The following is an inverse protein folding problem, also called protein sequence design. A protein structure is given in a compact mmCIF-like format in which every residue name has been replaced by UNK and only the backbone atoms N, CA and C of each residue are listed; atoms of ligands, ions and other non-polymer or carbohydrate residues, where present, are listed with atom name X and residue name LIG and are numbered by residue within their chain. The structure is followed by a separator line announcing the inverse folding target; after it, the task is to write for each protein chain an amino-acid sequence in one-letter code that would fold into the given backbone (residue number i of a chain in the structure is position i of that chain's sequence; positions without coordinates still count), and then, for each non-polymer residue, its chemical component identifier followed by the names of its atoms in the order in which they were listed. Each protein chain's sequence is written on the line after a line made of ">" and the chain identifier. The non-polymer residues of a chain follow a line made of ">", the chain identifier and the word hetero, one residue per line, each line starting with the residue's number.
data_IF_937700649917
#
_entry.id   IF_937700649917
#
_cell.length_a   1.000
_cell.length_b   1.000
_cell.length_c   1.000
_cell.angle_alpha   90.00
_cell.angle_beta   90.00
_cell.angle_gamma   90.00
#
_symmetry.space_group_name_H-M   'P 1'
#
loop_
_entity.id
_entity.type
_entity.pdbx_description
1 polymer ?
#
# COMPACT_ATOMS: atom_id res chain seq x y z
N UNK A 1 15.13 36.88 13.48
CA UNK A 1 16.59 36.26 14.33
C UNK A 1 16.43 34.86 14.84
N UNK A 2 16.83 33.99 13.57
CA UNK A 2 17.75 32.74 14.29
C UNK A 2 17.83 32.15 13.05
N UNK A 3 18.85 31.70 12.47
CA UNK A 3 19.41 31.43 11.39
C UNK A 3 19.56 29.87 11.70
N UNK A 4 19.49 28.97 10.50
CA UNK A 4 19.15 27.52 10.43
C UNK A 4 20.84 27.61 9.11
N UNK A 5 21.41 26.39 9.15
CA UNK A 5 22.63 26.33 8.40
C UNK A 5 22.31 24.96 7.41
N UNK A 6 22.89 25.03 6.50
CA UNK A 6 22.76 23.32 5.77
C UNK A 6 24.10 23.31 5.72
N UNK A 7 24.03 21.53 5.66
CA UNK A 7 25.25 20.95 5.72
C UNK A 7 25.26 20.63 3.97
N UNK A 8 26.06 20.93 3.28
CA UNK A 8 26.34 20.56 2.39
C UNK A 8 28.14 19.22 2.90
N UNK A 9 27.21 18.21 2.63
CA UNK A 9 28.63 16.98 2.41
C UNK A 9 29.45 17.00 1.21
N UNK A 10 30.73 17.17 1.48
CA UNK A 10 31.74 17.23 0.13
C UNK A 10 32.64 16.03 0.80
N UNK A 11 32.48 14.62 0.96
CA UNK A 11 33.16 13.77 0.87
C UNK A 11 34.83 13.94 -0.18
N UNK A 12 35.53 14.44 0.44
CA UNK A 12 37.04 13.51 0.11
C UNK A 12 37.64 12.68 0.74
N UNK A 13 37.71 12.07 0.06
CA UNK A 13 38.77 10.35 -0.24
C UNK A 13 39.89 10.61 0.52
N UNK A 14 40.50 10.22 1.82
CA UNK A 14 41.85 10.17 2.09
C UNK A 14 42.03 8.50 2.00
N UNK A 15 43.15 7.43 1.51
CA UNK A 15 43.23 6.19 2.23
C UNK A 15 43.90 5.98 3.28
N UNK A 16 43.50 5.59 4.85
CA UNK A 16 44.54 5.23 5.38
C UNK A 16 43.71 3.86 6.06
N UNK A 17 44.56 2.76 6.06
CA UNK A 17 45.13 1.46 6.94
C UNK A 17 43.56 0.41 7.28
N UNK A 18 43.98 -0.90 6.75
CA UNK A 18 43.02 -1.85 7.60
C UNK A 18 43.85 -2.45 8.68
N UNK A 19 43.30 -2.10 10.05
CA UNK A 19 43.60 -3.41 11.34
C UNK A 19 42.78 -2.94 12.21
N UNK A 20 41.55 -4.07 12.52
CA UNK A 20 40.99 -4.41 14.06
C UNK A 20 39.75 -4.60 13.53
N UNK A 21 39.81 -6.28 12.73
CA UNK A 21 38.44 -6.31 12.34
C UNK A 21 38.02 -8.31 13.26
N UNK A 22 38.39 -8.00 14.44
CA UNK A 22 38.08 -9.65 14.55
C UNK A 22 37.30 -9.55 16.80
N UNK A 23 37.28 -8.67 17.14
CA UNK A 23 36.42 -8.02 18.16
C UNK A 23 35.50 -7.90 18.36
N UNK A 24 34.87 -7.13 17.34
CA UNK A 24 33.70 -6.70 16.97
C UNK A 24 32.27 -7.75 16.74
N UNK A 25 33.04 -8.25 16.07
CA UNK A 25 32.20 -9.46 15.72
C UNK A 25 31.75 -10.55 16.28
N UNK A 26 32.80 -11.16 17.30
CA UNK A 26 32.63 -11.84 18.96
C UNK A 26 30.76 -11.43 19.52
N UNK A 27 31.45 -10.21 20.02
CA UNK A 27 30.14 -9.27 20.97
C UNK A 27 28.69 -8.88 20.04
N UNK A 28 28.37 -8.47 18.44
CA UNK A 28 27.79 -8.51 18.03
C UNK A 28 27.04 -10.10 17.94
N UNK A 29 27.73 -10.82 17.96
CA UNK A 29 27.51 -12.35 17.67
C UNK A 29 27.02 -12.52 19.04
N UNK A 30 27.58 -12.40 19.84
CA UNK A 30 27.00 -12.79 21.19
C UNK A 30 25.60 -12.18 21.76
N UNK A 31 25.53 -11.07 21.17
CA UNK A 31 24.33 -10.02 21.41
C UNK A 31 23.40 -10.24 20.69
N UNK A 32 23.10 -10.71 19.53
CA UNK A 32 22.68 -11.35 18.35
C UNK A 32 21.85 -12.61 18.66
N UNK A 33 22.76 -13.51 19.49
CA UNK A 33 22.08 -15.10 20.01
C UNK A 33 21.44 -14.52 21.66
N UNK A 34 21.70 -13.47 22.01
CA UNK A 34 20.73 -13.26 23.20
C UNK A 34 19.29 -12.63 23.15
N UNK A 35 19.71 -12.17 22.22
CA UNK A 35 18.30 -11.14 21.45
C UNK A 35 18.22 -11.75 20.06
N UNK A 36 17.65 -12.86 19.83
CA UNK A 36 16.42 -13.90 18.92
C UNK A 36 15.48 -13.06 19.85
N UNK A 37 14.73 -12.21 18.95
CA UNK A 37 13.19 -12.33 18.94
C UNK A 37 12.69 -13.64 18.93
N UNK A 38 12.21 -14.53 19.84
CA UNK A 38 11.14 -15.98 19.66
C UNK A 38 10.60 -15.66 18.49
N UNK A 39 11.15 -15.48 17.13
CA UNK A 39 10.38 -15.81 15.86
C UNK A 39 10.13 -17.50 15.72
N UNK A 40 9.07 -17.77 16.40
CA UNK A 40 8.84 -18.85 15.63
C UNK A 40 8.37 -19.55 14.11
N UNK A 41 9.70 -19.71 13.82
CA UNK A 41 9.50 -20.18 12.32
C UNK A 41 9.04 -21.69 12.35
N UNK A 42 7.83 -21.96 11.91
CA UNK A 42 7.02 -22.58 12.14
C UNK A 42 7.32 -22.94 10.47
N UNK A 43 8.55 -24.54 10.86
CA UNK A 43 8.70 -25.07 9.27
C UNK A 43 7.48 -25.88 8.25
N UNK A 44 6.80 -25.23 7.68
CA UNK A 44 5.69 -26.35 6.71
C UNK A 44 5.08 -26.98 7.47
N UNK A 45 4.25 -26.83 8.32
CA UNK A 45 3.55 -27.89 8.96
C UNK A 45 1.90 -27.40 9.15
N UNK A 46 0.83 -27.40 8.53
CA UNK A 46 -0.59 -26.96 8.35
C UNK A 46 -0.68 -25.92 9.62
N UNK A 47 0.07 -24.97 9.32
CA UNK A 47 -0.29 -24.04 10.50
C UNK A 47 -2.19 -23.52 10.13
N UNK A 48 -3.21 -24.24 10.75
CA UNK A 48 -4.47 -23.66 10.55
C UNK A 48 -4.59 -21.80 10.79
N UNK A 49 -4.29 -20.83 10.27
CA UNK A 49 -4.50 -19.83 10.44
C UNK A 49 -5.25 -18.88 11.31
N UNK A 50 -5.02 -17.83 12.40
CA UNK A 50 -5.57 -17.42 12.61
C UNK A 50 -6.08 -18.19 14.08
N UNK A 51 -5.98 -19.69 14.42
CA UNK A 51 -6.30 -20.54 14.84
C UNK A 51 -5.85 -20.45 16.25
N UNK A 52 -6.65 -20.95 17.64
CA UNK A 52 -5.58 -20.74 19.18
C UNK A 52 -4.61 -21.90 18.99
N UNK A 53 -3.66 -21.61 19.15
CA UNK A 53 -2.00 -22.17 19.74
C UNK A 53 -1.60 -22.19 21.56
N UNK A 54 -2.32 -23.70 21.91
CA UNK A 54 -2.65 -23.59 23.51
C UNK A 54 -1.66 -23.56 24.40
N UNK A 55 -0.47 -23.22 23.40
CA UNK A 55 1.27 -23.05 24.58
C UNK A 55 1.26 -21.85 24.16
N UNK A 56 0.99 -21.23 23.48
CA UNK A 56 0.93 -19.49 23.77
C UNK A 56 0.50 -18.37 24.52
N UNK A 57 0.58 -17.42 25.49
CA UNK A 57 -0.37 -16.72 26.17
C UNK A 57 -1.64 -15.84 25.59
N UNK A 58 -2.48 -15.35 26.66
CA UNK A 58 -3.58 -15.27 26.07
C UNK A 58 -3.56 -13.72 26.74
N UNK A 59 -3.48 -12.40 25.72
CA UNK A 59 -4.13 -11.28 25.78
C UNK A 59 -5.38 -10.89 25.03
N UNK A 60 -6.49 -9.86 26.27
CA UNK A 60 -7.81 -9.86 25.87
C UNK A 60 -7.64 -8.33 24.89
N UNK A 61 -8.50 -8.19 24.33
CA UNK A 61 -8.57 -7.12 23.47
C UNK A 61 -8.53 -5.74 23.62
N UNK A 62 -8.36 -5.57 25.02
CA UNK A 62 -8.34 -4.35 25.97
C UNK A 62 -6.63 -4.14 25.88
N UNK A 63 -6.07 -5.48 26.39
CA UNK A 63 -4.77 -5.24 26.12
C UNK A 63 -4.30 -4.80 24.84
N UNK A 64 -4.66 -5.64 23.66
CA UNK A 64 -4.44 -5.52 22.12
C UNK A 64 -4.28 -3.74 21.87
N UNK A 65 -5.72 -2.75 22.56
CA UNK A 65 -5.54 -1.60 22.28
C UNK A 65 -5.02 -0.52 22.81
N UNK A 66 -4.05 -1.32 23.78
CA UNK A 66 -3.09 -0.37 24.05
C UNK A 66 -1.51 -0.29 23.69
N UNK A 67 -1.88 -1.00 22.77
CA UNK A 67 -0.51 -1.17 21.24
C UNK A 67 -0.71 -0.40 19.97
N UNK A 68 -0.61 0.73 20.21
CA UNK A 68 -0.66 1.56 18.79
C UNK A 68 0.30 2.43 18.73
N UNK A 69 1.45 2.48 19.64
CA UNK A 69 2.47 3.25 19.51
C UNK A 69 3.91 2.61 19.22
N UNK A 70 4.88 3.19 18.86
CA UNK A 70 6.64 2.25 18.60
C UNK A 70 6.86 2.38 19.98
N UNK A 71 6.28 3.26 20.92
CA UNK A 71 6.69 2.74 22.30
C UNK A 71 5.92 1.62 23.10
N UNK A 72 4.45 1.55 23.15
CA UNK A 72 4.50 0.22 22.96
C UNK A 72 4.07 -0.94 22.12
N UNK A 73 4.41 -0.58 20.70
CA UNK A 73 3.90 -1.57 19.85
C UNK A 73 3.35 -1.76 19.00
N UNK A 74 2.97 -2.26 18.04
CA UNK A 74 2.05 -2.23 16.82
C UNK A 74 1.26 -3.59 17.25
N UNK A 75 -0.19 -3.84 18.31
CA UNK A 75 -0.36 -5.35 17.88
C UNK A 75 -1.54 -5.23 17.23
N UNK A 76 -2.28 -6.29 16.66
CA UNK A 76 -3.50 -6.77 16.14
C UNK A 76 -4.02 -7.96 16.49
N UNK A 77 -5.14 -7.82 16.02
CA UNK A 77 -5.94 -9.12 16.53
C UNK A 77 -6.46 -9.81 15.48
N UNK A 78 -6.26 -11.44 14.72
CA UNK A 78 -6.99 -12.20 13.53
C UNK A 78 -7.53 -13.14 14.08
N UNK A 79 -8.90 -13.73 14.01
CA UNK A 79 -9.99 -14.67 14.30
C UNK A 79 -9.34 -14.73 16.23
N UNK A 80 -8.78 -15.88 16.63
CA UNK A 80 -8.10 -16.13 17.89
C UNK A 80 -6.31 -15.76 18.01
N UNK A 81 -6.42 -14.99 17.32
CA UNK A 81 -4.55 -15.03 17.05
C UNK A 81 -4.26 -13.45 17.58
N UNK A 82 -3.50 -13.15 18.34
CA UNK A 82 -2.51 -12.23 18.64
C UNK A 82 -1.21 -11.81 18.00
N UNK A 83 -0.84 -10.49 17.45
CA UNK A 83 -0.24 -10.35 16.60
C UNK A 83 0.98 -9.37 16.77
N UNK A 84 1.93 -9.27 17.04
CA UNK A 84 3.06 -7.72 16.88
C UNK A 84 4.04 -7.31 15.69
N UNK A 85 3.26 -6.84 14.79
CA UNK A 85 3.73 -6.29 13.50
C UNK A 85 4.71 -5.05 13.81
N UNK A 86 4.90 -4.56 15.02
CA UNK A 86 5.72 -3.50 14.88
C UNK A 86 7.22 -3.56 13.98
N UNK A 87 7.59 -4.40 13.68
CA UNK A 87 8.97 -4.99 12.89
C UNK A 87 8.69 -5.15 11.17
N UNK A 88 7.04 -5.45 11.03
CA UNK A 88 6.65 -5.69 10.01
C UNK A 88 5.90 -4.19 8.84
N UNK A 89 5.77 -3.29 9.87
CA UNK A 89 5.44 -1.57 9.60
C UNK A 89 5.75 -0.77 8.78
N UNK A 90 6.89 -0.89 8.81
CA UNK A 90 7.93 -0.29 7.41
C UNK A 90 7.96 -1.06 6.01
N UNK A 91 7.71 -1.81 5.82
CA UNK A 91 7.89 -3.20 5.16
C UNK A 91 6.21 -3.98 4.43
N UNK A 92 5.68 -3.31 5.10
CA UNK A 92 3.79 -3.36 4.82
C UNK A 92 3.43 -2.70 3.52
N UNK A 93 3.68 -3.62 2.18
CA UNK A 93 2.78 -2.87 0.63
C UNK A 93 2.15 -1.74 0.57
N UNK A 94 1.52 -1.85 1.82
CA UNK A 94 0.45 -0.52 1.93
C UNK A 94 0.67 0.95 2.53
N UNK A 95 2.21 0.35 3.05
CA UNK A 95 3.08 1.36 3.83
C UNK A 95 2.22 2.16 4.79
N UNK A 96 1.74 3.32 5.83
CA UNK A 96 2.37 3.49 7.04
C UNK A 96 0.40 3.23 7.32
N UNK A 97 -0.35 2.77 6.28
CA UNK A 97 -1.76 2.30 6.16
C UNK A 97 -1.92 1.34 7.41
N UNK A 98 -1.02 0.28 7.46
CA UNK A 98 -1.56 -0.59 8.61
C UNK A 98 -1.03 -0.37 10.20
N UNK A 99 -0.72 1.12 10.43
CA UNK A 99 -0.70 1.96 11.62
C UNK A 99 -1.92 2.16 11.89
N UNK A 100 -3.42 2.01 11.21
CA UNK A 100 -4.60 2.44 11.35
C UNK A 100 -5.21 1.27 11.97
N UNK A 101 -5.24 -0.01 11.50
CA UNK A 101 -5.74 -1.35 12.22
C UNK A 101 -4.29 -1.50 13.67
N UNK A 102 -3.61 -0.78 14.37
CA UNK A 102 -2.53 -0.94 15.49
C UNK A 102 -4.21 -0.85 16.40
N UNK A 103 -4.31 -2.09 17.42
CA UNK A 103 -5.10 -2.07 18.89
C UNK A 103 -5.90 -2.86 18.11
N UNK A 104 -6.30 -3.09 17.02
CA UNK A 104 -8.18 -3.76 16.36
C UNK A 104 -7.91 -4.71 16.25
N UNK A 105 -9.21 -5.44 15.27
CA UNK A 105 -9.09 -6.87 14.84
C UNK A 105 -9.71 -6.19 13.20
N UNK A 106 -8.74 -7.54 12.67
CA UNK A 106 -8.33 -7.24 11.37
C UNK A 106 -9.89 -7.26 10.40
N UNK A 107 -10.41 -8.37 11.26
CA UNK A 107 -12.01 -9.29 10.06
C UNK A 107 -12.53 -8.01 9.58
N UNK A 108 -12.90 -6.82 9.92
CA UNK A 108 -13.70 -5.61 9.39
C UNK A 108 -12.60 -4.93 7.84
N UNK A 109 -11.51 -4.48 8.15
CA UNK A 109 -11.08 -4.40 7.30
C UNK A 109 -10.45 -5.53 6.24
N UNK A 110 -10.14 -6.56 6.80
CA UNK A 110 -10.29 -7.44 5.89
C UNK A 110 -11.41 -7.81 5.00
N UNK A 111 -12.21 -7.91 5.36
CA UNK A 111 -14.02 -8.14 4.83
C UNK A 111 -14.04 -6.94 3.63
N UNK A 112 -13.38 -5.59 3.34
CA UNK A 112 -13.29 -4.43 2.64
C UNK A 112 -11.84 -4.69 2.10
N UNK A 113 -11.19 -4.80 2.17
CA UNK A 113 -9.51 -4.97 1.41
C UNK A 113 -9.22 -6.18 1.18
N UNK A 114 -10.22 -6.97 0.72
CA UNK A 114 -9.55 -8.76 0.05
C UNK A 114 -8.16 -8.86 -0.37
N UNK A 115 -7.23 -7.47 -0.98
CA UNK A 115 -6.35 -7.74 -1.23
C UNK A 115 -5.45 -8.52 0.04
N UNK A 116 -5.87 -8.60 1.24
CA UNK A 116 -5.15 -9.26 2.05
C UNK A 116 -5.47 -10.53 2.39
N UNK A 117 -6.40 -10.82 1.62
CA UNK A 117 -7.37 -12.60 1.63
C UNK A 117 -5.99 -13.07 0.79
N UNK A 118 -5.45 -14.02 0.62
CA UNK A 118 -4.15 -14.45 -0.19
C UNK A 118 -3.23 -15.49 0.95
N UNK A 119 -2.91 -16.57 0.08
CA UNK A 119 -1.99 -17.42 1.55
C UNK A 119 -0.62 -16.60 2.13
N UNK A 120 -0.21 -16.05 1.05
CA UNK A 120 1.22 -15.59 1.75
C UNK A 120 0.91 -14.64 2.89
N UNK A 121 -0.31 -13.81 2.77
CA UNK A 121 0.00 -12.70 3.31
C UNK A 121 -0.62 -13.44 5.21
N UNK A 122 -1.53 -14.27 4.91
CA UNK A 122 -1.58 -15.35 5.96
C UNK A 122 -0.46 -15.77 6.56
N UNK A 123 0.09 -16.24 5.88
CA UNK A 123 1.93 -17.15 6.53
C UNK A 123 2.78 -15.90 7.01
N UNK A 124 2.49 -14.85 6.44
CA UNK A 124 3.34 -13.91 6.65
C UNK A 124 3.14 -13.10 7.39
N UNK A 125 1.60 -13.04 8.20
CA UNK A 125 0.97 -12.94 9.49
C UNK A 125 1.26 -13.91 10.48
N UNK A 126 1.12 -14.83 10.67
CA UNK A 126 2.10 -15.91 11.40
C UNK A 126 3.34 -15.92 11.70
N UNK A 127 4.20 -15.38 11.19
CA UNK A 127 5.63 -15.34 11.36
C UNK A 127 5.64 -13.90 12.62
N UNK A 128 4.84 -13.22 13.11
CA UNK A 128 4.14 -12.42 14.02
C UNK A 128 3.81 -12.44 15.14
N UNK A 129 2.78 -13.96 15.27
CA UNK A 129 2.20 -14.70 16.45
C UNK A 129 2.82 -14.12 17.45
N UNK A 130 2.07 -13.73 18.48
CA UNK A 130 2.82 -13.46 20.31
C UNK A 130 1.72 -14.13 21.17
N UNK A 131 0.37 -14.56 20.93
CA UNK A 131 -0.36 -15.18 21.55
C UNK A 131 -1.61 -14.97 21.45
N UNK A 132 -3.16 -15.41 21.79
CA UNK A 132 -4.11 -15.76 21.45
C UNK A 132 -5.03 -14.69 22.09
N UNK A 133 -6.18 -14.57 21.34
CA UNK A 133 -7.47 -14.09 22.38
C UNK A 133 -7.91 -14.71 23.69
N UNK A 134 -8.55 -14.63 24.46
CA UNK A 134 -9.31 -15.49 25.40
C UNK A 134 -10.47 -15.87 24.59
N UNK A 135 -11.20 -16.88 25.32
CA UNK A 135 -12.22 -17.83 24.67
C UNK A 135 -13.31 -16.56 24.71
N UNK A 136 -14.27 -17.03 23.25
CA UNK A 136 -15.50 -15.96 23.18
C UNK A 136 -15.24 -14.56 23.15
N UNK A 137 -13.84 -14.11 23.36
CA UNK A 137 -13.88 -12.31 22.80
C UNK A 137 -13.43 -12.41 21.70
N UNK A 138 -13.24 -13.55 20.68
CA UNK A 138 -13.71 -13.42 18.92
C UNK A 138 -14.99 -13.12 18.41
N UNK A 139 -15.41 -13.84 19.16
CA UNK A 139 -16.95 -13.82 18.65
C UNK A 139 -18.02 -12.26 18.84
N UNK A 140 -17.24 -12.07 20.79
CA UNK A 140 -17.76 -10.59 21.04
C UNK A 140 -16.79 -9.60 19.95
N UNK A 141 -16.16 -9.49 19.40
CA UNK A 141 -15.62 -8.60 18.70
C UNK A 141 -16.11 -8.48 17.22
N UNK A 142 -16.61 -9.85 16.55
CA UNK A 142 -17.02 -9.82 15.49
C UNK A 142 -18.16 -9.22 15.19
N UNK A 143 -19.39 -9.22 17.06
CA UNK A 143 -20.57 -8.50 16.97
C UNK A 143 -20.54 -7.34 17.52
N UNK A 144 -19.56 -6.56 17.71
CA UNK A 144 -18.99 -5.24 18.17
C UNK A 144 -18.73 -4.17 16.61
N UNK A 145 -18.26 -4.98 15.38
CA UNK A 145 -18.30 -4.70 14.35
C UNK A 145 -18.59 -3.02 14.11
N UNK A 146 -18.25 -1.57 13.99
CA UNK A 146 -18.98 -0.80 13.63
C UNK A 146 -19.00 -1.06 12.39
N UNK A 147 -20.11 -0.39 11.73
CA UNK A 147 -20.64 -0.81 10.31
C UNK A 147 -19.40 0.49 9.39
N UNK A 148 -18.10 -0.48 9.00
CA UNK A 148 -17.11 0.59 8.35
C UNK A 148 -18.04 0.66 7.06
N UNK A 149 -18.17 2.27 6.27
CA UNK A 149 -18.35 2.16 5.38
C UNK A 149 -17.74 1.42 4.08
N UNK A 150 -18.57 0.74 3.80
CA UNK A 150 -17.74 0.37 2.23
C UNK A 150 -17.96 0.85 1.22
N UNK A 151 -16.87 1.92 0.45
CA UNK A 151 -16.93 2.54 -0.40
C UNK A 151 -16.66 1.75 -1.43
N UNK A 152 -16.23 0.61 -1.22
CA UNK A 152 -16.22 -0.57 -2.46
C UNK A 152 -17.65 -0.78 -3.23
N UNK A 153 -18.67 -0.73 -2.64
CA UNK A 153 -19.90 -1.26 -3.18
C UNK A 153 -20.29 -0.14 -4.50
N UNK A 154 -19.51 1.27 -4.27
CA UNK A 154 -19.84 1.68 -5.28
C UNK A 154 -19.26 1.92 -6.75
N UNK A 155 -18.07 0.76 -6.63
CA UNK A 155 -17.21 0.37 -7.68
C UNK A 155 -17.60 0.07 -8.82
N UNK A 156 -16.77 0.40 -9.80
CA UNK A 156 -17.98 0.28 -11.40
C UNK A 156 -17.83 -1.13 -11.64
N UNK A 157 -18.72 -1.60 -12.72
CA UNK A 157 -18.70 -2.54 -12.74
C UNK A 157 -17.60 -3.25 -14.13
N UNK A 158 -17.36 -4.01 -14.29
CA UNK A 158 -16.07 -4.13 -14.93
C UNK A 158 -16.73 -5.69 -15.86
N UNK A 159 -17.02 -4.83 -16.88
CA UNK A 159 -17.96 -5.91 -17.67
C UNK A 159 -16.89 -6.86 -18.56
N UNK A 160 -17.35 -8.36 -18.51
CA UNK A 160 -16.62 -9.60 -19.11
C UNK A 160 -14.81 -9.32 -18.76
N UNK A 161 -14.88 -8.99 -17.38
CA UNK A 161 -13.95 -8.61 -16.14
C UNK A 161 -12.76 -9.98 -17.09
N UNK A 162 -13.13 -11.38 -16.84
CA UNK A 162 -12.73 -12.74 -16.41
C UNK A 162 -12.44 -12.90 -18.23
N UNK A 163 -13.27 -12.34 -18.45
CA UNK A 163 -12.29 -12.46 -20.28
C UNK A 163 -11.76 -12.16 -20.62
N UNK A 164 -11.32 -10.78 -19.99
CA UNK A 164 -10.16 -9.33 -20.80
C UNK A 164 -8.97 -9.63 -19.68
N UNK A 165 -9.16 -10.15 -18.28
CA UNK A 165 -8.02 -9.49 -17.54
C UNK A 165 -7.53 -10.87 -16.66
N UNK A 166 -6.89 -11.07 -16.36
CA UNK A 166 -6.22 -11.58 -14.80
C UNK A 166 -6.56 -10.90 -13.57
N UNK A 167 -7.57 -11.03 -12.93
CA UNK A 167 -8.05 -10.68 -12.11
C UNK A 167 -6.79 -10.68 -10.46
N UNK A 168 -6.17 -9.94 -10.13
CA UNK A 168 -5.51 -10.21 -9.14
C UNK A 168 -5.51 -9.84 -7.61
N UNK A 169 -7.13 -8.58 -7.53
CA UNK A 169 -7.30 -8.36 -6.60
C UNK A 169 -8.89 -8.08 -6.78
N UNK A 170 -9.81 -8.51 -6.11
CA UNK A 170 -11.58 -7.53 -6.18
C UNK A 170 -11.67 -5.99 -5.61
N UNK A 171 -10.86 -6.42 -4.24
CA UNK A 171 -10.98 -5.22 -3.71
C UNK A 171 -10.09 -4.50 -3.07
N UNK A 172 -9.21 -3.28 -3.44
CA UNK A 172 -9.56 -2.90 -4.54
C UNK A 172 -9.26 -3.93 -5.55
N UNK A 173 -9.87 -3.13 -6.77
CA UNK A 173 -9.95 -3.87 -8.49
C UNK A 173 -8.27 -3.97 -8.96
N UNK A 174 -7.53 -4.86 -8.93
CA UNK A 174 -6.75 -4.60 -9.92
C UNK A 174 -6.46 -6.06 -10.81
N UNK A 175 -6.08 -5.50 -11.90
CA UNK A 175 -6.26 -6.85 -12.79
C UNK A 175 -5.44 -6.40 -14.28
N UNK A 176 -4.82 -7.11 -14.71
CA UNK A 176 -3.90 -7.12 -15.90
C UNK A 176 -4.75 -7.68 -17.53
N UNK A 177 -4.60 -6.55 -18.38
CA UNK A 177 -4.76 -7.25 -20.04
C UNK A 177 -4.56 -8.64 -20.18
N UNK A 178 -4.82 -10.04 -20.37
CA UNK A 178 -4.58 -11.51 -20.82
C UNK A 178 -3.70 -10.58 -22.18
N UNK A 179 -2.24 -11.51 -22.39
CA UNK A 179 -1.38 -11.19 -22.69
C UNK A 179 -1.71 -11.57 -24.38
N UNK A 180 -2.84 -11.91 -25.04
CA UNK A 180 -3.24 -12.16 -26.35
C UNK A 180 -4.20 -10.85 -26.79
N UNK A 181 -4.60 -10.18 -25.69
CA UNK A 181 -5.47 -9.15 -25.71
C UNK A 181 -4.38 -8.02 -25.86
N UNK A 182 -3.52 -7.93 -24.83
CA UNK A 182 -2.70 -6.76 -24.47
C UNK A 182 -1.73 -6.52 -26.06
N UNK A 183 -1.15 -7.42 -27.31
CA UNK A 183 -0.34 -7.39 -28.50
C UNK A 183 -1.43 -7.14 -29.73
N UNK A 184 -2.66 -7.01 -29.26
CA UNK A 184 -3.98 -6.87 -30.28
C UNK A 184 -3.90 -5.53 -31.37
N UNK A 185 -3.48 -4.57 -30.46
CA UNK A 185 -3.45 -3.16 -31.16
C UNK A 185 -2.26 -2.45 -30.16
N UNK A 186 -1.97 -1.73 -31.33
CA UNK A 186 -0.61 -1.17 -30.43
C UNK A 186 -1.11 0.51 -29.87
N UNK A 187 -2.81 0.85 -30.08
CA UNK A 187 -3.73 1.19 -28.85
C UNK A 187 -4.21 0.46 -28.21
N UNK A 188 -4.21 0.15 -26.95
CA UNK A 188 -4.98 -0.88 -25.88
C UNK A 188 -6.43 -0.08 -25.87
N UNK A 189 -7.48 -0.74 -26.45
CA UNK A 189 -8.94 -0.38 -26.12
C UNK A 189 -9.42 0.02 -24.16
N UNK A 190 -9.70 1.27 -24.50
CA UNK A 190 -10.03 1.58 -23.02
C UNK A 190 -10.83 0.18 -21.92
N UNK A 191 -11.63 -0.34 -22.67
CA UNK A 191 -12.21 -1.89 -21.81
C UNK A 191 -11.03 -2.75 -21.74
N UNK A 192 -10.01 -2.94 -22.66
CA UNK A 192 -8.76 -3.46 -21.60
C UNK A 192 -7.63 -3.04 -21.23
N UNK A 193 -7.80 -2.23 -21.08
CA UNK A 193 -6.39 -1.15 -20.60
C UNK A 193 -6.58 -1.88 -18.78
N UNK A 194 -5.41 -2.15 -18.29
CA UNK A 194 -4.81 -2.82 -17.01
C UNK A 194 -5.92 -1.54 -16.17
N UNK A 195 -6.10 -2.34 -15.22
CA UNK A 195 -6.61 -1.66 -14.13
C UNK A 195 -5.67 -2.28 -12.70
N UNK A 196 -5.06 -1.02 -11.91
CA UNK A 196 -4.43 -0.70 -10.85
C UNK A 196 -5.28 0.35 -9.78
N UNK A 197 -5.92 -0.30 -8.79
CA UNK A 197 -6.89 1.04 -8.02
C UNK A 197 -5.77 0.35 -6.44
N UNK A 198 -5.88 1.62 -5.80
CA UNK A 198 -4.96 1.32 -4.50
C UNK A 198 -5.93 1.41 -3.46
N UNK A 199 -7.27 1.90 -3.49
CA UNK A 199 -8.22 2.46 -3.11
C UNK A 199 -9.60 1.96 -4.11
N UNK A 200 -10.73 2.36 -3.11
CA UNK A 200 -11.92 2.58 -3.39
C UNK A 200 -12.02 3.80 -5.38
N UNK A 201 -12.76 3.11 -6.14
CA UNK A 201 -12.85 4.31 -7.34
C UNK A 201 -14.34 5.53 -6.54
N UNK A 202 -13.67 6.98 -6.49
CA UNK A 202 -14.43 7.68 -6.45
C UNK A 202 -15.97 8.04 -7.10
N UNK A 203 -17.03 8.47 -6.46
CA UNK A 203 -18.23 8.40 -7.36
C UNK A 203 -18.19 9.93 -7.47
N UNK A 204 -17.72 10.53 -8.51
CA UNK A 204 -17.81 12.20 -9.01
C UNK A 204 -19.04 12.56 -9.70
N UNK A 205 -19.21 13.87 -9.27
CA UNK A 205 -20.67 14.70 -9.62
C UNK A 205 -19.50 15.35 -10.54
N UNK A 206 -19.68 15.43 -12.02
CA UNK A 206 -19.02 16.68 -12.89
C UNK A 206 -19.22 17.61 -12.41
N UNK A 207 -20.63 18.14 -12.78
CA UNK A 207 -20.83 19.70 -12.22
C UNK A 207 -20.65 20.59 -10.49
N UNK A 208 -20.23 19.11 -9.95
CA UNK A 208 -19.65 19.63 -8.28
C UNK A 208 -18.07 19.74 -8.44
N UNK A 209 -17.56 19.36 -9.41
CA UNK A 209 -16.10 18.85 -9.65
C UNK A 209 -15.45 19.79 -9.51
N UNK A 210 -14.38 19.92 -8.39
CA UNK A 210 -13.13 21.21 -8.41
C UNK A 210 -11.56 20.44 -8.21
N UNK A 211 -10.70 21.61 -9.08
CA UNK A 211 -9.65 21.13 -8.82
C UNK A 211 -8.97 22.13 -8.48
N UNK A 212 -8.79 21.64 -7.18
CA UNK A 212 -8.15 22.71 -6.16
C UNK A 212 -6.48 22.63 -6.28
N UNK A 213 -5.79 23.63 -6.60
CA UNK A 213 -3.98 24.16 -7.18
C UNK A 213 -3.75 24.94 -6.11
N UNK A 214 -3.24 24.47 -5.15
CA UNK A 214 -2.33 25.35 -4.04
C UNK A 214 -0.75 25.80 -4.06
N UNK A 215 -0.30 26.76 -3.40
CA UNK A 215 0.82 26.74 -3.45
C UNK A 215 0.84 27.46 -1.89
N UNK A 216 2.07 28.09 -1.11
CA UNK A 216 2.44 28.45 -0.10
C UNK A 216 1.53 30.23 0.29
N UNK A 217 1.29 31.13 -1.11
CA UNK A 217 0.91 32.10 -1.67
C UNK A 217 -0.78 32.32 -1.99
N UNK A 218 -1.28 31.15 -2.56
CA UNK A 218 -2.54 31.52 -3.20
C UNK A 218 -2.76 29.65 -3.19
N UNK A 219 -4.43 29.72 -3.01
CA UNK A 219 -5.08 29.25 -3.39
C UNK A 219 -6.09 29.13 -4.75
N UNK A 220 -6.33 28.12 -5.67
CA UNK A 220 -7.08 28.09 -6.37
C UNK A 220 -8.51 27.00 -6.50
N UNK A 221 -9.40 27.24 -7.05
CA UNK A 221 -10.50 26.32 -7.23
C UNK A 221 -11.09 26.18 -9.02
N UNK A 222 -10.83 25.15 -9.89
CA UNK A 222 -11.63 25.13 -10.81
C UNK A 222 -12.63 24.49 -11.01
N UNK A 223 -13.47 24.54 -12.05
CA UNK A 223 -14.43 23.44 -12.41
C UNK A 223 -14.22 22.65 -13.33
N UNK A 224 -14.76 21.86 -13.69
CA UNK A 224 -14.45 21.36 -15.45
C UNK A 224 -14.60 22.07 -16.54
N UNK A 225 -15.79 22.63 -16.41
CA UNK A 225 -16.24 23.52 -17.58
C UNK A 225 -14.87 24.80 -17.73
N UNK A 226 -14.32 25.56 -16.45
CA UNK A 226 -13.56 26.41 -16.59
C UNK A 226 -12.03 25.34 -17.20
N UNK A 227 -11.64 23.99 -16.99
CA UNK A 227 -10.84 23.65 -17.71
C UNK A 227 -10.84 23.22 -19.15
N UNK A 228 -12.08 22.98 -19.41
CA UNK A 228 -12.34 22.73 -21.02
C UNK A 228 -12.50 24.12 -21.78
N UNK A 229 -12.91 25.35 -21.49
CA UNK A 229 -13.25 26.75 -21.68
C UNK A 229 -11.80 27.34 -21.36
N UNK A 230 -11.14 27.42 -20.82
CA UNK A 230 -9.98 27.83 -20.28
C UNK A 230 -9.03 28.02 -21.58
N UNK A 231 -8.34 26.05 -21.50
CA UNK A 231 -7.27 26.18 -22.36
C UNK A 231 -7.32 25.04 -22.70
N UNK A 232 -6.39 25.17 -23.60
CA UNK A 232 -6.15 24.34 -25.23
C UNK A 232 -6.02 22.82 -25.07
N UNK A 233 -6.75 22.14 -25.27
CA UNK A 233 -6.62 20.46 -25.28
C UNK A 233 -5.58 20.26 -26.07
N UNK A 234 -4.89 19.52 -25.74
CA UNK A 234 -3.38 18.31 -26.12
C UNK A 234 -3.59 16.70 -25.81
N UNK A 235 -2.97 15.95 -27.19
CA UNK A 235 -3.36 14.69 -27.45
C UNK A 235 -1.83 14.39 -27.29
N UNK A 236 -1.40 13.25 -26.35
CA UNK A 236 -0.75 12.33 -26.65
C UNK A 236 -0.49 10.82 -26.84
N UNK A 237 0.32 10.46 -26.95
CA UNK A 237 0.53 8.89 -26.65
C UNK A 237 1.28 8.81 -26.31
N UNK A 238 0.91 7.73 -25.53
CA UNK A 238 2.00 7.24 -24.18
C UNK A 238 1.93 5.90 -23.62
N UNK A 239 2.57 5.17 -23.29
CA UNK A 239 2.06 3.98 -22.70
C UNK A 239 2.51 4.22 -21.24
N UNK A 240 1.49 3.78 -20.26
CA UNK A 240 1.54 3.33 -18.91
C UNK A 240 1.73 2.32 -18.62
N UNK A 241 3.07 1.67 -17.87
CA UNK A 241 3.30 0.66 -17.09
C UNK A 241 3.48 0.94 -15.51
N UNK A 242 2.58 -0.35 -15.08
CA UNK A 242 2.64 -0.34 -13.26
C UNK A 242 3.97 -0.73 -13.04
N UNK A 243 4.86 -0.03 -12.04
CA UNK A 243 6.63 -0.60 -11.57
C UNK A 243 6.56 -1.65 -10.95
N UNK A 244 5.62 -2.51 -11.25
CA UNK A 244 5.56 -3.87 -10.48
C UNK A 244 4.94 -5.06 -11.68
N UNK A 245 5.08 -4.49 -12.90
CA UNK A 245 4.77 -5.06 -14.11
C UNK A 245 6.27 -6.32 -14.46
N UNK A 246 5.89 -7.66 -14.27
CA UNK A 246 6.71 -8.95 -14.01
C UNK A 246 7.04 -9.01 -12.82
N UNK A 247 6.56 -8.35 -11.44
CA UNK A 247 6.32 -8.76 -10.19
C UNK A 247 6.82 -10.13 -9.85
N UNK A 248 5.72 -11.08 -10.78
CA UNK A 248 5.55 -12.76 -10.51
C UNK A 248 7.09 -13.32 -10.85
N UNK A 249 7.99 -12.62 -12.35
CA UNK A 249 8.95 -13.23 -11.97
C UNK A 249 9.89 -12.76 -11.00
N UNK A 250 10.04 -12.65 -10.50
CA UNK A 250 10.90 -12.16 -9.33
C UNK A 250 10.63 -13.36 -8.14
N UNK A 251 9.77 -13.82 -8.11
CA UNK A 251 10.00 -14.59 -7.19
C UNK A 251 10.94 -16.13 -7.53
N UNK A 252 11.15 -16.05 -9.06
CA UNK A 252 12.46 -17.68 -9.39
C UNK A 252 13.56 -17.33 -8.67
N UNK A 253 14.14 -15.82 -8.29
CA UNK A 253 15.62 -15.50 -8.43
C UNK A 253 16.17 -15.60 -6.94
N UNK A 254 14.76 -15.21 -5.90
CA UNK A 254 14.76 -15.41 -4.84
C UNK A 254 14.01 -15.90 -3.55
N UNK A 255 14.72 -16.02 -2.55
CA UNK A 255 13.60 -17.02 -1.31
C UNK A 255 12.57 -16.54 -0.87
N UNK A 256 11.78 -16.47 -1.62
CA UNK A 256 10.17 -16.33 -1.40
C UNK A 256 9.73 -14.92 -2.29
N UNK A 257 8.19 -14.97 -2.53
CA UNK A 257 7.78 -13.77 -3.26
C UNK A 257 7.62 -12.74 -3.20
N UNK A 258 8.35 -11.81 -3.85
CA UNK A 258 8.41 -10.26 -3.72
C UNK A 258 7.42 -9.69 -3.61
N UNK A 259 7.40 -8.83 -2.60
CA UNK A 259 6.21 -8.25 -1.93
C UNK A 259 5.30 -6.80 -2.89
N UNK A 260 4.03 -7.28 -2.30
CA UNK A 260 3.10 -6.74 -3.41
C UNK A 260 2.29 -7.45 -4.01
N UNK A 261 1.42 -6.58 -5.39
CA UNK A 261 0.85 -7.90 -6.21
C UNK A 261 1.55 -8.28 -7.32
N UNK A 262 1.25 -10.13 -7.35
CA UNK A 262 1.71 -10.50 -8.71
C UNK A 262 1.90 -10.24 -9.61
N UNK A 263 1.63 -9.35 -10.53
CA UNK A 263 1.82 -8.87 -12.11
C UNK A 263 2.32 -9.78 -12.66
N UNK A 264 2.09 -10.44 -13.63
CA UNK A 264 2.27 -10.89 -14.73
C UNK A 264 2.59 -9.97 -15.85
N UNK A 265 2.76 -9.96 -17.15
CA UNK A 265 3.31 -9.40 -18.55
C UNK A 265 1.98 -8.14 -18.35
N UNK A 266 1.01 -8.11 -18.23
CA UNK A 266 -0.19 -7.59 -18.70
C UNK A 266 -0.07 -6.32 -17.87
N UNK A 267 0.42 -5.76 -16.79
CA UNK A 267 0.26 -4.45 -16.01
C UNK A 267 0.97 -3.16 -16.93
N UNK A 268 0.57 -3.26 -18.08
CA UNK A 268 0.98 -1.86 -19.05
C UNK A 268 0.08 -1.84 -20.30
N UNK A 269 -0.07 -0.55 -20.78
CA UNK A 269 -1.41 -0.37 -21.78
C UNK A 269 -0.74 0.75 -22.48
N UNK A 270 -0.87 1.19 -23.50
CA UNK A 270 -0.75 2.45 -24.21
C UNK A 270 -2.06 2.76 -25.16
N UNK A 271 -1.97 4.21 -24.95
CA UNK A 271 -3.21 4.80 -25.20
C UNK A 271 -2.82 6.41 -25.59
N UNK A 272 -4.26 6.47 -26.37
CA UNK A 272 -3.88 8.40 -26.38
C UNK A 272 -4.54 9.13 -25.56
N UNK A 273 -3.90 10.15 -24.64
CA UNK A 273 -4.59 10.94 -23.95
C UNK A 273 -4.90 11.94 -24.50
N UNK A 274 -6.02 12.46 -24.02
CA UNK A 274 -6.41 13.76 -24.52
C UNK A 274 -7.13 14.92 -23.02
N UNK A 275 -6.41 15.90 -22.67
CA UNK A 275 -6.15 16.67 -21.70
C UNK A 275 -5.41 18.32 -21.91
N UNK A 276 -5.16 18.83 -20.73
CA UNK A 276 -4.78 20.01 -20.24
C UNK A 276 -3.34 19.77 -20.27
N UNK A 277 -2.19 20.79 -20.42
CA UNK A 277 -0.77 20.34 -20.45
C UNK A 277 -0.95 20.58 -18.88
N UNK A 278 0.02 19.89 -17.64
CA UNK A 278 0.36 20.64 -16.48
C UNK A 278 1.08 22.21 -16.61
N UNK A 279 2.00 22.36 -17.58
CA UNK A 279 2.74 23.26 -17.46
C UNK A 279 2.15 24.75 -18.03
N UNK A 280 0.56 24.68 -18.73
CA UNK A 280 0.19 25.91 -19.23
C UNK A 280 -0.91 25.90 -18.11
N UNK A 281 -1.32 25.06 -17.46
CA UNK A 281 -2.14 25.28 -15.71
C UNK A 281 -1.25 25.70 -15.11
N UNK A 282 0.17 25.53 -14.65
CA UNK A 282 0.72 25.93 -13.43
C UNK A 282 0.96 27.40 -13.76
N UNK A 283 1.59 27.94 -14.84
CA UNK A 283 2.09 29.02 -15.79
C UNK A 283 0.75 29.72 -15.28
N UNK A 284 -0.27 29.58 -15.55
CA UNK A 284 -1.46 30.69 -15.55
C UNK A 284 -2.19 30.90 -14.14
N UNK A 285 -0.87 30.13 -13.14
CA UNK A 285 -1.25 30.61 -11.60
C UNK A 285 -0.26 30.68 -10.73
N UNK A 286 0.90 31.45 -11.74
CA UNK A 286 1.97 32.09 -11.19
C UNK A 286 2.93 30.72 -10.57
N UNK A 287 3.11 29.96 -11.75
CA UNK A 287 4.27 28.98 -10.84
C UNK A 287 5.90 29.26 -10.18
N UNK A 288 5.52 28.38 -9.08
CA UNK A 288 7.09 28.86 -8.26
C UNK A 288 7.97 28.78 -8.75
N UNK A 289 8.87 29.11 -9.78
CA UNK A 289 10.10 28.55 -10.34
C UNK A 289 11.41 28.03 -9.45
N UNK A 290 10.89 28.71 -8.08
CA UNK A 290 12.16 27.86 -7.12
C UNK A 290 11.39 26.18 -6.31
N UNK A 291 10.12 25.84 -6.90
CA UNK A 291 9.29 25.11 -6.60
C UNK A 291 10.38 23.74 -7.32
N UNK A 292 10.60 22.67 -6.24
CA UNK A 292 11.04 21.44 -6.50
C UNK A 292 9.92 20.27 -7.03
N UNK A 293 8.66 20.08 -6.72
CA UNK A 293 7.99 19.07 -7.02
C UNK A 293 6.82 19.97 -6.83
N UNK A 294 6.10 19.18 -7.76
CA UNK A 294 4.75 19.52 -7.71
C UNK A 294 3.91 18.03 -7.38
N UNK A 295 2.73 18.33 -5.95
CA UNK A 295 1.86 16.81 -5.57
C UNK A 295 0.79 16.57 -6.13
N UNK A 296 0.50 15.47 -6.31
CA UNK A 296 -1.13 15.04 -6.50
C UNK A 296 -1.47 14.36 -5.61
N UNK A 297 -2.48 14.96 -5.51
CA UNK A 297 -3.93 13.86 -5.04
C UNK A 297 -5.25 13.69 -5.53
N UNK A 298 -5.21 12.51 -5.23
CA UNK A 298 -6.54 11.85 -5.70
C UNK A 298 -7.69 12.28 -4.70
N UNK A 299 -9.17 11.90 -5.62
CA UNK A 299 -9.94 11.70 -4.54
C UNK A 299 -10.54 10.29 -3.83
N UNK A 300 -9.75 9.18 -4.15
CA UNK A 300 -9.57 8.22 -3.38
C UNK A 300 -8.68 8.52 -2.07
N UNK A 301 -10.08 7.88 -1.07
CA UNK A 301 -9.31 7.83 0.60
C UNK A 301 -9.57 6.51 1.12
N UNK A 302 -8.66 6.55 1.94
CA UNK A 302 -9.19 5.32 2.95
C UNK A 302 -10.26 5.83 4.15
N UNK A 303 -11.16 4.86 3.96
CA UNK A 303 -12.41 4.50 4.34
C UNK A 303 -12.19 5.14 5.94
N UNK A 304 -11.14 4.64 7.00
CA UNK A 304 -10.64 4.46 8.03
C UNK A 304 -10.37 6.18 8.62
N UNK A 305 -10.70 6.84 7.95
CA UNK A 305 -9.87 8.39 7.97
C UNK A 305 -11.10 9.43 8.32
N UNK A 306 -12.20 9.21 8.73
CA UNK A 306 -13.39 10.14 9.11
C UNK A 306 -14.23 9.78 10.53
#
# INVERSE_FOLDING_TARGET
>A
MRSRLAFIFRQSFKPHLITTGIASGLVAGYLFSKYKPIVHANTHANVIIGERIPTLPNYAMSEVAKHTTKESGYWLAYKDGVYDVSSFVENHPGGKQILKTAGKALESCWKIFTIHQIDHVYETLEQYRIGNLPEGEREANEKHQETVLDLFQYDPERVNANETFFIRSQRPFNAETKPNLLVSSFLTPVEKFYVRNHMHVPVVNINEFKLEIRNEKSSHSLSYDDLVDKYKSHTITSAVQCAGNRRAAMNNEHQGAALGTQWYVGAIGNARWTGIKLRDLLESFGLDKEGKHVQFWGLDCDTSQR
#
